data_IF_732823457853
#
_entry.id   IF_732823457853
#
_cell.length_a   1.000
_cell.length_b   1.000
_cell.length_c   1.000
_cell.angle_alpha   90.00
_cell.angle_beta   90.00
_cell.angle_gamma   90.00
#
_symmetry.space_group_name_H-M   'P 1'
#
loop_
_entity.id
_entity.type
_entity.pdbx_description
1 polymer ?
#
# COMPACT_ATOMS: atom_id res chain seq x y z
N UNK A 1 4.03 16.78 14.25
CA UNK A 1 4.32 15.50 14.29
C UNK A 1 4.44 15.35 13.06
N UNK A 2 5.96 15.26 12.72
CA UNK A 2 5.99 15.15 10.89
C UNK A 2 6.58 13.36 10.96
N UNK A 3 5.92 13.23 9.27
CA UNK A 3 6.17 11.88 9.27
C UNK A 3 7.38 12.01 8.01
N UNK A 4 8.33 10.88 7.91
CA UNK A 4 9.32 10.74 7.33
C UNK A 4 9.35 8.96 6.63
N UNK A 5 8.82 9.45 5.02
CA UNK A 5 9.02 8.38 4.36
C UNK A 5 9.95 7.48 4.13
N UNK A 6 9.95 5.71 4.44
CA UNK A 6 11.22 5.19 4.19
C UNK A 6 11.11 4.25 2.90
N UNK A 7 10.56 5.05 1.96
CA UNK A 7 10.51 4.07 0.54
C UNK A 7 9.81 4.91 -0.24
N UNK A 8 9.21 3.94 -1.37
CA UNK A 8 8.14 4.57 -2.58
C UNK A 8 7.89 3.54 -3.40
N UNK A 9 6.44 3.18 -3.55
CA UNK A 9 5.56 2.65 -4.27
C UNK A 9 5.57 2.23 -5.60
N UNK A 10 5.92 1.70 -6.95
CA UNK A 10 6.20 1.79 -7.92
C UNK A 10 5.02 0.57 -8.48
N UNK A 11 3.82 1.28 -8.77
CA UNK A 11 2.64 0.85 -9.21
C UNK A 11 2.53 0.41 -11.27
N UNK A 12 1.91 -0.72 -11.49
CA UNK A 12 1.62 -0.09 -13.35
C UNK A 12 0.05 0.69 -12.97
N UNK A 13 -0.33 0.84 -11.78
CA UNK A 13 -1.51 1.67 -11.88
C UNK A 13 -1.19 2.95 -12.02
N UNK A 14 -1.87 3.74 -12.47
CA UNK A 14 -1.21 5.08 -12.63
C UNK A 14 -2.55 6.20 -12.69
N UNK A 15 -3.65 5.51 -12.43
CA UNK A 15 -5.05 5.75 -11.72
C UNK A 15 -5.75 4.87 -11.11
N UNK A 16 -6.97 5.50 -9.90
CA UNK A 16 -7.70 4.77 -9.19
C UNK A 16 -8.87 4.16 -9.89
N UNK A 17 -8.52 2.65 -9.63
CA UNK A 17 -9.75 1.72 -10.67
C UNK A 17 -10.02 1.00 -9.22
N UNK A 18 -11.15 0.93 -9.87
CA UNK A 18 -12.06 -0.25 -8.42
C UNK A 18 -12.38 -1.62 -8.88
N UNK A 19 -12.00 -2.22 -8.28
CA UNK A 19 -11.95 -3.79 -8.42
C UNK A 19 -10.26 -4.11 -8.92
N UNK A 20 -10.42 -5.39 -9.61
CA UNK A 20 -9.17 -6.11 -10.55
C UNK A 20 -7.86 -5.87 -9.85
N UNK A 21 -7.78 -6.02 -8.49
CA UNK A 21 -6.39 -5.94 -8.01
C UNK A 21 -5.69 -7.30 -7.72
N UNK A 22 -6.68 -8.48 -8.37
CA UNK A 22 -5.69 -9.73 -8.36
C UNK A 22 -4.70 -10.30 -8.82
N UNK A 23 -4.53 -9.67 -10.00
CA UNK A 23 -3.51 -9.63 -10.57
C UNK A 23 -2.17 -8.70 -10.74
N UNK A 24 -2.21 -7.69 -9.83
CA UNK A 24 -1.41 -6.44 -9.92
C UNK A 24 -0.64 -6.50 -9.02
N UNK A 25 0.62 -6.98 -9.62
CA UNK A 25 1.99 -6.93 -9.14
C UNK A 25 2.56 -5.38 -8.62
N UNK A 26 2.78 -4.91 -7.34
CA UNK A 26 3.46 -3.70 -6.93
C UNK A 26 4.87 -4.31 -6.37
N UNK A 27 5.81 -3.04 -6.72
CA UNK A 27 7.22 -3.32 -6.30
C UNK A 27 7.46 -2.05 -5.08
N UNK A 28 7.82 -2.36 -4.19
CA UNK A 28 7.65 -1.59 -3.13
C UNK A 28 9.43 -1.29 -2.71
N UNK A 29 9.78 -0.38 -2.76
CA UNK A 29 11.41 0.49 -2.80
C UNK A 29 11.33 1.01 -1.52
N UNK A 30 12.86 0.57 -0.98
CA UNK A 30 12.81 0.86 0.65
C UNK A 30 14.40 1.44 0.96
N UNK A 31 14.55 2.61 0.63
CA UNK A 31 15.82 3.44 0.66
C UNK A 31 17.06 2.40 1.86
N UNK A 32 18.12 2.07 1.22
CA UNK A 32 19.04 1.35 1.93
C UNK A 32 19.32 1.68 3.56
N UNK A 33 19.31 2.82 3.86
CA UNK A 33 19.03 3.09 5.45
C UNK A 33 18.35 2.54 5.97
N UNK A 34 17.05 1.85 5.78
CA UNK A 34 16.45 0.69 6.85
C UNK A 34 16.28 -0.27 6.25
N UNK A 35 17.08 -1.08 5.89
CA UNK A 35 17.56 -2.28 4.93
C UNK A 35 17.56 -3.28 6.43
N UNK A 36 18.24 -2.69 7.27
CA UNK A 36 18.31 -3.91 8.86
C UNK A 36 16.75 -3.95 9.77
N UNK A 37 15.81 -2.92 8.84
CA UNK A 37 14.28 -3.45 9.87
C UNK A 37 13.41 -4.05 8.82
N UNK A 38 13.99 -4.77 8.06
CA UNK A 38 13.67 -5.62 6.87
C UNK A 38 14.15 -7.27 6.89
N UNK A 39 14.89 -7.15 8.01
CA UNK A 39 15.92 -9.03 8.36
C UNK A 39 14.54 -9.55 8.69
N UNK A 40 14.38 -10.83 7.92
CA UNK A 40 13.57 -11.87 8.08
C UNK A 40 11.94 -11.79 8.11
N UNK A 41 11.59 -10.51 6.63
CA UNK A 41 10.12 -10.33 6.35
C UNK A 41 10.41 -11.14 5.59
N UNK A 42 11.30 -12.11 4.81
CA UNK A 42 10.98 -13.28 3.55
C UNK A 42 10.55 -14.54 4.48
N UNK A 43 10.71 -14.86 5.88
CA UNK A 43 9.86 -15.80 6.86
C UNK A 43 7.96 -15.25 6.77
N UNK A 44 7.47 -14.04 6.27
CA UNK A 44 6.19 -14.13 6.12
C UNK A 44 5.33 -14.27 4.76
N UNK A 45 4.37 -14.78 4.59
CA UNK A 45 3.41 -14.65 3.41
C UNK A 45 2.87 -13.70 2.84
N UNK A 46 2.74 -12.83 4.05
CA UNK A 46 1.52 -11.42 4.07
C UNK A 46 2.19 -10.35 4.91
N UNK A 47 2.26 -9.19 4.74
CA UNK A 47 2.76 -7.71 5.31
C UNK A 47 1.64 -6.99 5.14
N UNK A 48 1.82 -6.02 6.52
CA UNK A 48 0.73 -4.55 6.43
C UNK A 48 1.44 -3.58 6.11
N UNK A 49 1.29 -3.39 4.73
CA UNK A 49 2.10 -1.30 4.53
C UNK A 49 1.03 -0.80 4.55
N UNK A 50 1.52 0.49 5.10
CA UNK A 50 1.40 1.92 5.64
C UNK A 50 2.14 2.67 4.66
N UNK A 51 1.47 3.43 3.80
CA UNK A 51 1.25 4.05 2.35
C UNK A 51 1.00 5.55 2.71
N UNK A 52 1.44 6.73 2.47
CA UNK A 52 0.99 7.74 2.15
C UNK A 52 -0.43 7.95 0.69
N UNK A 53 -1.23 8.96 0.32
CA UNK A 53 -1.60 8.55 -0.33
C UNK A 53 -1.68 10.17 -0.38
N UNK A 54 -0.76 10.36 -1.08
CA UNK A 54 -0.14 11.65 -1.51
C UNK A 54 -1.56 12.64 -2.35
N UNK A 55 -1.74 12.23 -3.80
CA UNK A 55 -3.15 12.38 -4.45
C UNK A 55 -4.35 13.10 -3.78
N UNK A 56 -4.56 12.76 -2.79
CA UNK A 56 -5.81 12.83 -2.31
C UNK A 56 -6.22 14.51 -1.78
N UNK A 57 -7.25 14.46 -2.33
CA UNK A 57 -7.47 16.18 -1.81
C UNK A 57 -8.12 15.87 -0.79
N UNK A 58 -7.10 16.54 0.60
CA UNK A 58 -7.44 16.83 1.95
C UNK A 58 -8.75 17.26 2.59
N UNK A 59 -9.21 18.41 1.62
CA UNK A 59 -10.19 18.90 1.38
C UNK A 59 -11.67 18.69 1.05
N UNK A 60 -11.93 17.37 1.01
CA UNK A 60 -13.07 16.86 0.48
C UNK A 60 -13.83 15.81 1.16
N UNK A 61 -13.62 15.69 2.29
CA UNK A 61 -14.62 14.47 2.83
C UNK A 61 -16.43 14.56 2.60
N UNK A 62 -16.82 14.55 1.61
CA UNK A 62 -17.67 14.03 0.97
C UNK A 62 -18.11 12.81 1.22
N UNK A 63 -18.66 12.67 2.42
CA UNK A 63 -19.25 11.29 2.96
C UNK A 63 -20.66 11.09 2.58
N UNK A 64 -19.92 10.22 1.24
CA UNK A 64 -21.22 9.19 0.84
C UNK A 64 -21.91 8.33 1.73
N UNK A 65 -23.27 8.59 2.44
CA UNK A 65 -24.03 7.27 3.39
C UNK A 65 -24.72 6.51 2.27
N UNK A 66 -23.86 5.46 2.36
CA UNK A 66 -24.36 4.21 1.98
C UNK A 66 -23.56 3.07 2.88
N UNK A 67 -24.52 2.30 3.55
CA UNK A 67 -24.00 1.69 4.46
C UNK A 67 -23.63 0.06 3.78
N UNK A 68 -22.10 0.19 3.88
CA UNK A 68 -21.68 -0.85 3.42
C UNK A 68 -19.99 -0.90 4.55
N UNK A 69 -20.50 -1.75 5.29
CA UNK A 69 -19.52 -2.12 6.11
C UNK A 69 -17.97 -2.66 5.67
N UNK A 70 -17.00 -1.66 5.22
CA UNK A 70 -15.78 -2.29 4.58
C UNK A 70 -14.85 -2.82 5.38
N UNK A 71 -14.51 -4.15 5.66
CA UNK A 71 -13.66 -4.72 6.05
C UNK A 71 -12.78 -4.72 4.70
N UNK A 72 -11.38 -3.43 4.90
CA UNK A 72 -10.13 -3.95 4.40
C UNK A 72 -9.08 -4.23 4.55
N UNK A 73 -9.62 -5.78 4.31
CA UNK A 73 -8.42 -7.01 4.00
C UNK A 73 -8.00 -6.92 2.30
N UNK A 74 -7.04 -6.25 2.26
CA UNK A 74 -5.89 -6.22 1.25
C UNK A 74 -5.14 -7.77 1.17
N UNK A 75 -5.27 -8.66 0.36
CA UNK A 75 -4.74 -10.08 0.14
C UNK A 75 -3.51 -9.49 -0.74
N UNK A 76 -2.30 -9.34 -0.30
CA UNK A 76 -1.38 -8.88 -1.46
C UNK A 76 -0.55 -10.44 -1.25
N UNK A 77 -0.56 -11.11 -2.15
CA UNK A 77 0.12 -12.22 -2.54
C UNK A 77 1.18 -11.92 -3.68
N UNK A 78 2.10 -11.95 -2.42
CA UNK A 78 3.37 -11.52 -3.24
C UNK A 78 4.11 -13.33 -3.71
N UNK A 79 4.57 -13.59 -5.10
CA UNK A 79 5.36 -14.59 -5.22
C UNK A 79 6.93 -14.02 -5.14
N UNK A 80 7.88 -14.39 -4.62
CA UNK A 80 9.08 -14.02 -5.20
C UNK A 80 9.43 -14.89 -6.02
N UNK A 81 9.60 -14.39 -7.40
CA UNK A 81 11.07 -14.97 -8.18
C UNK A 81 12.26 -15.27 -8.01
#
# INVERSE_FOLDING_TARGET
>A
MQLKSIGYIKSPIKQPKFGGWQDSITEIVIDTNYADGLEGIDDYSHLIILYWLDKVDKGRVKHWRSSYRLKLVFPVSLRFL
#
